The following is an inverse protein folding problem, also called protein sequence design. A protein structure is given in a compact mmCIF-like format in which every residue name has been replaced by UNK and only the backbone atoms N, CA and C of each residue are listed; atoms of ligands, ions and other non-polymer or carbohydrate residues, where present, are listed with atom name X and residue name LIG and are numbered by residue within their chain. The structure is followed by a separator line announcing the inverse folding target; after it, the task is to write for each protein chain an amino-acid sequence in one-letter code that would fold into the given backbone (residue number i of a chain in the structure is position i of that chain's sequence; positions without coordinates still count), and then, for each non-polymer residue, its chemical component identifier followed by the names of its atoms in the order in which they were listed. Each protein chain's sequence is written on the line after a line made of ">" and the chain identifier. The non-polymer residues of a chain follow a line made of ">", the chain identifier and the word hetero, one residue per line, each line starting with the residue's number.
data_IF_261328725597
#
_entry.id   IF_261328725597
#
_cell.length_a   1.000
_cell.length_b   1.000
_cell.length_c   1.000
_cell.angle_alpha   90.00
_cell.angle_beta   90.00
_cell.angle_gamma   90.00
#
_symmetry.space_group_name_H-M   'P 1'
#
loop_
_entity.id
_entity.type
_entity.pdbx_description
1 polymer ?
#
# COMPACT_ATOMS: atom_id res chain seq x y z
N UNK A 1 -9.93 37.55 -9.58
CA UNK A 1 -11.16 37.34 -8.65
C UNK A 1 -12.07 35.99 -8.83
N UNK A 2 -12.73 35.80 -9.47
CA UNK A 2 -13.57 34.39 -9.68
C UNK A 2 -12.86 33.07 -9.90
N UNK A 3 -11.36 33.28 -10.97
CA UNK A 3 -10.79 32.42 -11.38
C UNK A 3 -9.54 32.35 -10.26
N UNK A 4 -9.43 33.03 -8.88
CA UNK A 4 -8.42 32.92 -7.80
C UNK A 4 -9.33 32.26 -6.65
N UNK A 5 -10.21 32.80 -6.93
CA UNK A 5 -11.64 31.98 -5.66
C UNK A 5 -11.88 30.63 -5.59
N UNK A 6 -11.77 30.09 -6.81
CA UNK A 6 -12.14 28.85 -7.30
C UNK A 6 -10.91 28.12 -7.37
N UNK A 7 -9.17 28.53 -7.84
CA UNK A 7 -8.21 27.85 -7.56
C UNK A 7 -7.83 27.89 -5.76
N UNK A 8 -8.37 28.86 -4.62
CA UNK A 8 -8.65 28.87 -3.53
C UNK A 8 -9.23 27.34 -2.89
N UNK A 9 -10.54 27.46 -3.46
CA UNK A 9 -11.29 26.00 -2.98
C UNK A 9 -11.28 25.06 -3.45
N UNK A 10 -10.28 24.97 -4.98
CA UNK A 10 -10.12 23.53 -5.12
C UNK A 10 -8.56 23.15 -4.01
N UNK A 11 -8.01 24.29 -4.07
CA UNK A 11 -6.78 23.40 -3.00
C UNK A 11 -7.09 23.08 -1.80
N UNK A 12 -7.90 23.72 -1.47
CA UNK A 12 -8.71 23.18 0.33
C UNK A 12 -9.04 22.41 0.35
N UNK A 13 -10.29 21.69 -0.83
CA UNK A 13 -10.57 20.49 -1.13
C UNK A 13 -9.83 19.46 -1.23
N UNK A 14 -8.93 19.22 -2.33
CA UNK A 14 -8.37 18.52 -2.67
C UNK A 14 -7.24 18.12 -1.71
N UNK A 15 -6.73 19.14 -0.63
CA UNK A 15 -5.99 19.04 0.71
C UNK A 15 -6.58 17.91 2.03
N UNK A 16 -8.01 18.52 1.83
CA UNK A 16 -9.30 17.92 2.64
C UNK A 16 -9.13 16.34 2.36
N UNK A 17 -9.43 16.35 1.52
CA UNK A 17 -9.95 14.80 0.96
C UNK A 17 -8.89 13.99 0.60
N UNK A 18 -7.62 14.75 0.29
CA UNK A 18 -5.91 13.99 0.48
C UNK A 18 -6.07 13.80 2.01
N UNK A 19 -5.66 14.26 2.74
CA UNK A 19 -5.88 14.25 4.17
C UNK A 19 -7.05 12.72 4.63
N UNK A 20 -7.93 13.20 4.17
CA UNK A 20 -9.09 11.99 4.41
C UNK A 20 -8.21 10.71 4.03
N UNK A 21 -7.93 10.42 2.50
CA UNK A 21 -7.30 9.28 2.04
C UNK A 21 -6.22 8.68 3.05
N UNK A 22 -5.15 9.78 2.99
CA UNK A 22 -4.30 9.23 4.02
C UNK A 22 -4.49 8.84 5.19
N UNK A 23 -4.98 8.79 5.87
CA UNK A 23 -5.21 8.07 7.13
C UNK A 23 -6.50 7.67 6.99
N UNK A 24 -7.29 6.81 6.19
CA UNK A 24 -7.84 5.97 5.98
C UNK A 24 -6.79 4.81 5.60
N UNK A 25 -5.78 5.36 4.49
CA UNK A 25 -4.62 4.13 4.36
C UNK A 25 -3.94 3.45 5.90
N UNK A 26 -3.92 4.45 6.81
CA UNK A 26 -3.20 4.16 7.76
C UNK A 26 -3.41 3.59 8.73
N UNK A 27 -5.10 3.74 8.90
CA UNK A 27 -6.27 3.48 9.93
C UNK A 27 -5.98 4.21 11.54
N UNK A 28 -5.71 5.93 11.35
CA UNK A 28 -5.88 7.19 12.20
C UNK A 28 -7.04 7.55 12.12
N UNK A 29 -7.55 8.36 13.46
CA UNK A 29 -8.48 8.82 13.46
C UNK A 29 -7.75 10.27 13.89
N UNK A 30 -7.09 10.37 14.78
CA UNK A 30 -6.53 11.77 14.70
C UNK A 30 -5.63 12.73 13.78
N UNK A 31 -6.32 13.44 13.20
CA UNK A 31 -5.61 14.26 11.87
C UNK A 31 -4.73 14.82 11.72
N UNK A 32 -3.84 15.28 12.68
CA UNK A 32 -2.47 16.21 12.97
C UNK A 32 -1.94 15.28 13.32
N UNK A 33 -1.92 14.15 14.09
CA UNK A 33 -1.03 12.68 14.41
C UNK A 33 -0.83 12.06 12.82
N UNK A 34 -1.85 11.72 12.23
CA UNK A 34 -1.87 10.95 10.99
C UNK A 34 -1.33 11.93 10.05
N UNK A 35 -1.38 13.28 9.71
CA UNK A 35 -0.38 13.80 8.65
C UNK A 35 0.96 14.20 8.96
N UNK A 36 1.82 14.11 10.30
CA UNK A 36 2.40 13.85 10.63
C UNK A 36 3.34 12.64 10.10
N UNK A 37 2.15 11.41 10.75
CA UNK A 37 2.68 10.26 10.28
C UNK A 37 3.32 9.61 9.06
N UNK A 38 1.84 10.65 8.27
CA UNK A 38 2.07 10.07 6.81
C UNK A 38 2.80 11.06 6.14
N UNK A 39 3.81 11.95 6.59
CA UNK A 39 4.55 12.56 6.17
C UNK A 39 6.34 11.71 6.33
N UNK A 40 6.04 11.41 7.28
CA UNK A 40 7.24 11.05 7.56
C UNK A 40 7.32 9.20 7.17
N UNK A 41 5.94 8.76 6.66
CA UNK A 41 6.35 7.25 6.33
C UNK A 41 6.43 7.46 4.43
N UNK A 42 5.80 8.06 3.80
CA UNK A 42 6.32 8.85 2.77
C UNK A 42 7.67 8.93 2.24
N UNK A 43 8.73 9.58 2.98
CA UNK A 43 10.00 9.79 3.26
C UNK A 43 10.75 8.40 3.48
N UNK A 44 10.56 7.40 4.00
CA UNK A 44 11.00 6.52 4.90
C UNK A 44 10.32 5.29 3.33
N UNK A 45 9.52 5.25 3.25
CA UNK A 45 9.19 4.56 1.90
C UNK A 45 9.97 4.83 0.46
N UNK A 46 9.87 6.47 0.34
CA UNK A 46 10.63 6.91 -1.06
C UNK A 46 12.37 6.45 -0.59
N UNK A 47 12.75 6.46 0.44
CA UNK A 47 14.37 5.70 0.88
C UNK A 47 14.41 4.53 0.80
N UNK A 48 13.46 3.75 0.51
CA UNK A 48 13.64 2.20 0.68
C UNK A 48 13.13 1.57 -0.58
N UNK A 49 13.07 0.18 -0.88
CA UNK A 49 12.71 -1.00 -2.16
C UNK A 49 11.48 -1.50 -1.39
N UNK A 50 10.72 -0.93 -1.08
CA UNK A 50 9.51 -1.30 -0.38
C UNK A 50 8.16 -1.40 -1.11
N UNK A 51 7.20 -2.32 -1.56
CA UNK A 51 6.04 -1.92 -2.48
C UNK A 51 4.72 -1.38 -1.76
N UNK A 52 4.55 -0.48 -2.59
CA UNK A 52 3.77 0.08 -1.62
C UNK A 52 2.45 0.21 -1.79
N UNK A 53 1.68 -0.65 -2.71
CA UNK A 53 0.38 -1.69 -2.44
C UNK A 53 0.46 -2.36 -1.43
N UNK A 54 1.85 -3.44 -1.54
CA UNK A 54 1.73 -4.46 -0.80
C UNK A 54 1.94 -4.03 0.38
N UNK A 55 2.51 -2.97 0.90
CA UNK A 55 2.69 -2.10 2.38
C UNK A 55 1.66 -2.01 2.79
N UNK A 56 0.25 -1.07 2.40
CA UNK A 56 -0.56 -1.05 2.76
C UNK A 56 -1.56 -1.76 3.09
N UNK A 57 -1.56 -2.61 2.13
CA UNK A 57 -2.35 -3.94 2.44
C UNK A 57 -1.65 -4.98 3.90
N UNK A 58 -0.73 -5.19 3.77
CA UNK A 58 -0.17 -6.02 5.04
C UNK A 58 -0.01 -5.09 6.21
N UNK A 59 0.10 -3.65 6.31
CA UNK A 59 0.28 -2.61 7.60
C UNK A 59 -2.03 -3.06 8.14
N UNK A 60 -2.80 -3.15 6.82
CA UNK A 60 -3.87 -3.17 7.20
C UNK A 60 -4.15 -4.55 7.94
N UNK A 61 -3.43 -5.84 7.59
CA UNK A 61 -3.51 -6.87 7.80
C UNK A 61 -2.25 -7.12 9.41
N UNK A 62 -2.07 -6.45 9.83
CA UNK A 62 -1.07 -6.28 10.51
C UNK A 62 -1.50 -6.80 12.11
N UNK A 63 -1.57 -7.25 13.05
CA UNK A 63 -1.90 -7.26 14.62
C UNK A 63 -1.05 -6.49 15.01
N UNK A 64 -1.42 -4.94 15.55
CA UNK A 64 -0.31 -4.14 16.18
C UNK A 64 -0.79 -4.80 17.81
N UNK A 65 0.56 -4.76 18.57
CA UNK A 65 0.34 -5.83 19.75
C UNK A 65 0.21 -4.68 20.84
N UNK A 66 -0.89 -4.94 21.69
CA UNK A 66 -1.03 -3.89 22.79
C UNK A 66 -0.01 -3.45 23.55
N UNK A 67 1.33 -4.49 23.83
CA UNK A 67 2.56 -4.18 24.09
C UNK A 67 3.64 -4.92 23.36
N UNK A 68 4.66 -4.22 23.31
CA UNK A 68 6.01 -5.10 23.25
C UNK A 68 6.27 -4.23 21.34
N UNK A 69 7.17 -4.95 21.01
CA UNK A 69 7.45 -4.91 19.37
C UNK A 69 6.59 -4.80 18.32
N UNK A 70 6.70 -3.89 17.26
CA UNK A 70 6.47 -4.48 15.82
C UNK A 70 7.27 -4.24 15.05
N UNK A 71 7.79 -4.58 14.71
CA UNK A 71 9.12 -4.28 13.77
C UNK A 71 8.57 -4.48 11.83
N UNK A 72 9.93 -4.94 11.51
CA UNK A 72 9.78 -4.20 10.03
C UNK A 72 9.60 -5.93 9.41
N UNK A 73 9.84 -6.67 9.48
CA UNK A 73 9.88 -8.60 9.56
C UNK A 73 8.08 -8.54 9.22
N UNK A 74 6.85 -8.24 10.36
CA UNK A 74 5.89 -8.35 10.22
C UNK A 74 5.21 -8.41 8.88
N UNK A 75 6.16 -7.37 7.92
CA UNK A 75 5.81 -6.18 6.73
C UNK A 75 6.37 -6.95 5.74
N UNK A 76 7.50 -7.65 6.06
CA UNK A 76 8.76 -8.53 4.96
C UNK A 76 8.14 -8.75 3.30
N UNK A 77 6.49 -9.31 3.35
CA UNK A 77 6.15 -9.02 2.21
C UNK A 77 6.37 -8.27 1.60
N UNK A 78 6.03 -7.05 1.97
CA UNK A 78 6.09 -5.88 0.93
C UNK A 78 7.34 -4.98 0.69
N UNK A 79 8.43 -6.15 0.99
CA UNK A 79 9.84 -5.44 1.20
C UNK A 79 10.43 -6.22 -0.25
N UNK A 80 11.25 -5.76 -1.51
CA UNK A 80 11.59 -5.87 -2.45
C UNK A 80 12.98 -6.25 -2.58
N UNK A 81 13.85 -5.25 -0.81
CA UNK A 81 15.00 -5.72 -0.57
C UNK A 81 14.87 -5.30 0.88
N UNK A 82 15.27 -6.14 1.96
CA UNK A 82 14.95 -5.61 3.20
C UNK A 82 16.28 -4.04 3.49
N UNK A 83 15.53 -3.29 4.27
CA UNK A 83 15.62 -2.05 4.57
C UNK A 83 17.15 -2.54 5.51
N UNK A 84 17.90 -1.68 5.31
CA UNK A 84 19.23 -1.45 5.84
C UNK A 84 19.46 -0.28 6.46
N UNK A 85 20.81 0.07 7.67
CA UNK A 85 21.31 1.38 7.62
C UNK A 85 20.34 2.38 8.24
N UNK A 86 20.74 3.56 7.95
CA UNK A 86 19.46 4.46 8.33
C UNK A 86 18.21 4.35 8.19
N UNK A 87 17.79 3.60 6.72
CA UNK A 87 16.38 3.55 6.08
C UNK A 87 15.34 2.70 7.20
N UNK A 88 16.42 1.49 7.63
CA UNK A 88 16.33 0.90 8.81
C UNK A 88 16.01 1.40 10.00
N UNK A 89 16.09 2.41 10.53
CA UNK A 89 16.60 3.23 11.92
C UNK A 89 15.17 4.49 11.31
N UNK A 90 14.72 4.60 9.89
CA UNK A 90 13.91 5.28 10.21
C UNK A 90 12.37 4.27 10.13
N UNK A 91 12.49 3.19 9.80
CA UNK A 91 11.26 2.57 9.77
C UNK A 91 11.34 2.00 11.00
N UNK A 92 11.73 1.80 11.84
CA UNK A 92 11.73 1.52 13.65
C UNK A 92 11.02 2.95 14.32
N UNK A 93 11.80 3.89 13.96
CA UNK A 93 11.29 5.31 14.47
C UNK A 93 10.29 5.41 13.64
N UNK A 94 9.30 4.98 12.61
CA UNK A 94 7.77 5.58 12.00
C UNK A 94 7.26 4.43 12.87
N UNK A 95 7.74 2.81 12.48
CA UNK A 95 6.83 1.94 13.35
C UNK A 95 6.08 1.98 15.03
N UNK A 96 7.67 2.66 15.75
CA UNK A 96 7.39 2.97 17.13
C UNK A 96 6.25 4.32 17.16
N UNK A 97 6.75 4.76 16.17
CA UNK A 97 5.36 6.43 16.47
C UNK A 97 4.08 6.02 16.03
N UNK A 98 3.90 5.01 15.07
CA UNK A 98 2.56 4.54 14.71
C UNK A 98 2.13 4.03 15.58
N UNK A 99 2.63 2.82 16.31
CA UNK A 99 1.87 1.63 16.95
C UNK A 99 1.64 2.66 18.25
N UNK A 100 2.74 3.45 18.61
CA UNK A 100 1.73 4.63 19.70
C UNK A 100 0.67 4.86 19.72
N UNK A 101 0.88 5.56 17.88
CA UNK A 101 -1.02 6.88 18.04
C UNK A 101 -2.21 5.40 17.62
N UNK A 102 -1.51 4.34 17.12
CA UNK A 102 -2.94 3.01 17.15
C UNK A 102 -3.36 3.00 18.58
N UNK A 103 -2.24 2.93 19.44
CA UNK A 103 -2.55 2.39 20.94
C UNK A 103 -3.09 3.29 21.51
N UNK A 104 -2.81 4.51 21.41
CA UNK A 104 -3.92 5.67 21.69
C UNK A 104 -5.20 6.34 21.87
N UNK A 105 -5.44 5.96 20.39
CA UNK A 105 -7.24 5.99 19.64
C UNK A 105 -7.97 4.98 20.11
N UNK A 106 -7.41 4.17 21.00
CA UNK A 106 -8.04 2.68 21.58
C UNK A 106 -9.39 2.15 20.80
N UNK A 107 -8.77 2.49 19.59
CA UNK A 107 -10.10 1.86 18.50
C UNK A 107 -9.76 0.20 18.81
N UNK A 108 -10.90 -0.29 18.30
CA UNK A 108 -11.07 -1.97 18.15
C UNK A 108 -10.46 -2.12 16.59
N UNK A 109 -9.45 -3.01 16.99
CA UNK A 109 -8.43 -3.68 15.74
C UNK A 109 -9.22 -4.15 14.49
N UNK A 110 -10.24 -5.00 15.03
CA UNK A 110 -11.57 -5.52 13.59
C UNK A 110 -11.83 -4.52 13.01
N UNK A 111 -12.43 -2.99 13.66
CA UNK A 111 -12.70 -2.13 13.04
C UNK A 111 -11.97 -1.43 12.28
N UNK A 112 -10.44 -0.91 12.97
CA UNK A 112 -9.40 -0.53 12.00
C UNK A 112 -9.17 -0.89 11.09
N UNK A 113 -8.59 -2.12 10.90
CA UNK A 113 -8.33 -3.33 9.98
C UNK A 113 -9.60 -3.65 8.79
N UNK A 114 -10.84 -3.49 9.24
CA UNK A 114 -12.29 -3.20 7.97
C UNK A 114 -11.69 -1.90 7.01
N UNK A 115 -11.26 -0.57 8.23
CA UNK A 115 -11.36 0.64 7.42
C UNK A 115 -10.33 0.79 6.43
N UNK A 116 -9.03 0.30 6.94
CA UNK A 116 -7.90 0.13 6.08
C UNK A 116 -8.01 -0.78 5.27
N UNK A 117 -8.72 -2.14 4.69
CA UNK A 117 -8.56 -3.16 3.75
C UNK A 117 -9.97 -2.18 2.65
N UNK A 118 -10.96 -1.49 3.36
CA UNK A 118 -11.36 -0.77 2.33
C UNK A 118 -10.96 0.71 1.67
N UNK A 119 -9.92 0.95 2.34
CA UNK A 119 -9.08 2.20 1.86
C UNK A 119 -7.79 1.36 0.92
N UNK A 120 -7.60 0.18 0.87
CA UNK A 120 -6.16 -0.54 0.66
C UNK A 120 -6.47 -1.18 -0.30
N UNK A 121 -6.23 -1.31 -1.39
CA UNK A 121 -6.66 -2.35 -2.29
C UNK A 121 -5.42 -3.51 -2.28
N UNK A 122 -5.79 -4.77 -2.48
CA UNK A 122 -5.19 -5.92 -2.53
C UNK A 122 -4.40 -6.04 -3.89
N UNK A 123 -5.03 -5.89 -4.65
CA UNK A 123 -4.66 -6.54 -6.26
C UNK A 123 -5.04 -5.17 -7.32
N UNK A 124 -3.52 -4.35 -7.73
CA UNK A 124 -3.78 -3.39 -8.64
C UNK A 124 -2.66 -3.74 -10.05
N UNK A 125 -3.22 -3.22 -11.36
CA UNK A 125 -2.64 -3.78 -12.34
C UNK A 125 -1.46 -3.44 -12.84
N UNK A 126 -0.43 -4.49 -12.71
CA UNK A 126 1.34 -4.43 -12.73
C UNK A 126 1.27 -4.90 -13.90
N UNK A 127 2.53 -3.87 -14.57
CA UNK A 127 3.11 -4.31 -16.07
C UNK A 127 3.30 -5.81 -15.93
N UNK A 128 4.52 -6.00 -14.55
CA UNK A 128 4.88 -7.49 -14.98
C UNK A 128 4.00 -8.60 -15.08
N UNK A 129 2.60 -8.34 -14.56
CA UNK A 129 1.08 -9.22 -14.50
C UNK A 129 0.45 -9.02 -15.99
N UNK A 130 0.59 -8.39 -16.79
CA UNK A 130 0.64 -7.99 -18.37
C UNK A 130 1.55 -8.96 -19.19
N UNK A 131 2.96 -9.30 -18.44
CA UNK A 131 4.01 -9.79 -19.72
C UNK A 131 3.44 -11.14 -19.97
N UNK A 132 3.05 -11.84 -18.97
CA UNK A 132 2.49 -13.31 -19.15
C UNK A 132 1.48 -13.43 -19.85
N UNK A 133 0.40 -12.37 -19.99
CA UNK A 133 -0.85 -12.35 -20.55
C UNK A 133 -0.67 -11.95 -22.09
N UNK A 134 0.12 -11.56 -22.04
CA UNK A 134 0.45 -10.72 -23.51
C UNK A 134 1.14 -12.33 -24.37
N UNK A 135 2.30 -12.29 -24.11
CA UNK A 135 2.92 -13.85 -24.44
C UNK A 135 1.85 -14.57 -24.56
N UNK A 136 0.79 -15.47 -24.09
CA UNK A 136 -0.56 -15.96 -24.24
C UNK A 136 -1.45 -15.81 -25.15
N UNK A 137 -1.57 -14.40 -25.30
CA UNK A 137 -2.61 -13.47 -26.23
C UNK A 137 -2.07 -13.70 -27.80
N UNK A 138 -0.81 -13.63 -27.96
CA UNK A 138 -0.36 -13.56 -28.60
C UNK A 138 -0.32 -15.26 -29.94
N UNK A 139 -0.33 -16.21 -28.57
CA UNK A 139 -0.73 -17.44 -29.28
C UNK A 139 -2.28 -17.62 -29.52
N UNK A 140 -3.20 -16.88 -28.92
CA UNK A 140 -4.71 -16.66 -29.28
C UNK A 140 -5.29 -17.19 -27.86
N UNK A 141 -4.46 -17.49 -26.64
CA UNK A 141 -4.51 -17.74 -25.18
C UNK A 141 -4.96 -16.38 -24.31
N UNK A 142 -6.19 -16.54 -24.17
CA UNK A 142 -6.86 -15.06 -23.79
C UNK A 142 -6.75 -15.39 -22.22
N UNK A 143 -6.93 -17.18 -21.69
CA UNK A 143 -6.91 -16.98 -20.26
C UNK A 143 -6.75 -16.20 -18.99
N UNK A 144 -5.40 -15.89 -19.17
CA UNK A 144 -4.86 -14.97 -18.87
C UNK A 144 -5.17 -13.70 -18.66
N UNK A 145 -5.56 -13.11 -19.40
CA UNK A 145 -6.60 -11.61 -19.50
C UNK A 145 -7.85 -11.70 -18.47
N UNK A 146 -8.47 -12.97 -18.85
CA UNK A 146 -9.72 -12.89 -18.34
C UNK A 146 -9.86 -13.16 -17.29
N UNK A 147 -8.68 -14.13 -16.78
CA UNK A 147 -7.78 -14.17 -15.13
C UNK A 147 -7.68 -12.92 -14.18
N UNK A 148 -7.31 -11.66 -14.89
CA UNK A 148 -6.67 -10.44 -14.38
C UNK A 148 -7.63 -9.84 -14.48
N UNK A 149 -8.50 -9.61 -15.53
CA UNK A 149 -9.96 -9.16 -15.66
C UNK A 149 -10.71 -8.99 -14.20
N UNK A 150 -11.04 -10.73 -13.72
CA UNK A 150 -12.08 -11.09 -12.55
C UNK A 150 -11.27 -10.37 -11.34
N UNK A 151 -9.98 -10.55 -11.59
CA UNK A 151 -9.39 -9.81 -10.18
C UNK A 151 -9.11 -8.42 -10.29
N UNK A 152 -9.11 -7.73 -11.08
CA UNK A 152 -9.27 -6.50 -10.84
C UNK A 152 -10.50 -5.15 -10.80
N UNK A 153 -12.20 -6.01 -11.26
CA UNK A 153 -12.96 -5.98 -10.86
C UNK A 153 -13.30 -5.92 -8.90
N UNK A 154 -12.40 -6.63 -8.16
CA UNK A 154 -12.81 -6.71 -6.73
C UNK A 154 -11.35 -6.35 -5.88
N UNK A 155 -10.62 -5.74 -6.38
CA UNK A 155 -9.45 -5.05 -6.25
C UNK A 155 -9.02 -4.95 -4.82
N UNK A 156 -9.79 -4.62 -3.95
CA UNK A 156 -10.02 -4.47 -2.49
C UNK A 156 -10.29 -5.93 -1.08
N UNK A 157 -11.50 -6.97 -2.38
CA UNK A 157 -11.57 -7.93 -1.95
C UNK A 157 -10.52 -9.39 -1.64
N UNK A 158 -10.68 -9.52 -0.27
CA UNK A 158 -10.13 -11.33 -0.33
C UNK A 158 -10.16 -12.15 -1.35
N UNK A 159 -9.18 -12.61 -2.13
CA UNK A 159 -9.66 -13.56 -3.31
C UNK A 159 -8.98 -15.21 -2.81
N UNK A 160 -9.21 -15.73 -3.73
CA UNK A 160 -8.78 -17.31 -3.71
C UNK A 160 -7.50 -17.73 -3.11
N UNK A 161 -6.79 -18.55 -2.74
CA UNK A 161 -5.48 -18.58 -2.00
C UNK A 161 -4.40 -18.79 -3.09
N UNK A 162 -4.94 -19.00 -4.33
CA UNK A 162 -4.32 -19.66 -5.74
C UNK A 162 -3.94 -18.30 -5.57
N UNK A 163 -5.35 -17.13 -6.27
CA UNK A 163 -4.74 -15.80 -6.64
C UNK A 163 -4.07 -15.01 -6.18
N UNK A 164 -4.46 -14.99 -4.48
CA UNK A 164 -3.24 -14.54 -3.43
C UNK A 164 -1.59 -14.46 -3.92
N UNK A 165 -1.46 -16.00 -4.01
CA UNK A 165 -0.01 -16.32 -4.11
C UNK A 165 0.52 -15.69 -5.47
N UNK A 166 -0.85 -15.69 -6.33
CA UNK A 166 0.22 -15.38 -7.60
C UNK A 166 0.40 -13.82 -8.07
N UNK A 167 -0.91 -13.15 -7.77
CA UNK A 167 -0.81 -11.90 -7.39
C UNK A 167 -0.45 -10.53 -6.39
N UNK A 168 -0.72 -11.12 -4.89
CA UNK A 168 -0.97 -10.33 -4.02
C UNK A 168 1.13 -10.62 -3.48
N UNK A 169 1.62 -9.97 -4.18
CA UNK A 169 3.07 -9.74 -3.78
C UNK A 169 3.76 -9.47 -4.69
N UNK A 170 5.20 -8.58 -4.30
CA UNK A 170 6.10 -7.90 -4.92
C UNK A 170 6.66 -8.16 -6.53
N UNK A 171 6.83 -7.24 -7.41
CA UNK A 171 7.04 -7.49 -8.36
C UNK A 171 8.75 -8.56 -8.20
N UNK A 172 8.41 -10.03 -9.22
CA UNK A 172 9.31 -10.95 -8.98
C UNK A 172 10.13 -10.45 -9.56
N UNK A 173 11.68 -11.35 -8.99
CA UNK A 173 12.72 -11.07 -9.57
C UNK A 173 13.14 -10.95 -10.74
N UNK A 174 12.69 -12.56 -11.74
CA UNK A 174 12.74 -11.95 -12.83
C UNK A 174 12.19 -11.03 -13.95
N UNK A 175 11.53 -9.89 -13.30
CA UNK A 175 10.75 -8.67 -14.39
C UNK A 175 11.48 -7.45 -13.58
N UNK A 176 12.14 -7.42 -12.80
CA UNK A 176 13.18 -6.39 -11.90
C UNK A 176 13.79 -5.94 -12.77
N UNK A 177 14.43 -6.44 -13.84
CA UNK A 177 15.76 -5.91 -14.49
C UNK A 177 15.06 -5.30 -16.26
N UNK A 178 13.97 -5.86 -16.09
CA UNK A 178 13.68 -5.64 -17.68
C UNK A 178 12.45 -3.98 -17.97
N UNK A 179 13.41 -3.88 -18.50
CA UNK A 179 12.72 -2.22 -19.25
C UNK A 179 11.02 -2.07 -19.43
N UNK A 180 10.74 -1.17 -18.86
CA UNK A 180 9.36 -1.02 -19.03
C UNK A 180 8.46 -1.84 -18.07
N UNK A 181 9.14 -2.95 -17.46
CA UNK A 181 8.28 -3.95 -16.45
C UNK A 181 8.54 -3.16 -15.06
N UNK A 182 9.76 -3.63 -14.96
CA UNK A 182 10.35 -2.95 -13.26
C UNK A 182 9.91 -0.98 -12.94
N UNK A 183 10.12 -0.15 -13.72
CA UNK A 183 9.69 1.12 -13.38
C UNK A 183 8.59 1.50 -13.04
N UNK A 184 7.18 1.44 -13.37
CA UNK A 184 6.00 1.75 -13.05
C UNK A 184 5.21 0.46 -12.15
N UNK A 185 5.68 -0.16 -11.33
CA UNK A 185 4.84 -1.05 -10.56
C UNK A 185 5.18 -0.94 -9.23
#
# INVERSE_FOLDING_TARGET
>A
RLAEAAGELYVDHFFEKHGEACRAKIGLKDKEAAKGLWDDLISVMASSRVDWTVFFRALSDADIPKEGSFGVEELSIAFLEAPEGKVLDGWKDWLSAYCKQVRSEGEDASERRKGMKAANPKYIMRNWMMTEAYELAEKGDYTRVKELLEVLRRPYDEQTKEISEKYYRVTPKRYRALPGVSFMS
#
